data_IF_768072767872
#
_entry.id   IF_768072767872
#
_cell.length_a   1.000
_cell.length_b   1.000
_cell.length_c   1.000
_cell.angle_alpha   90.00
_cell.angle_beta   90.00
_cell.angle_gamma   90.00
#
_symmetry.space_group_name_H-M   'P 1'
#
loop_
_entity.id
_entity.type
_entity.pdbx_description
1 polymer ?
#
# COMPACT_ATOMS: atom_id res chain seq x y z
N UNK A 1 -5.15 22.75 15.42
CA UNK A 1 -4.12 22.71 13.71
C UNK A 1 -4.58 21.19 14.11
N UNK A 2 -5.40 20.25 13.07
CA UNK A 2 -5.81 19.11 12.75
C UNK A 2 -4.71 18.54 11.89
N UNK A 3 -3.78 17.70 12.06
CA UNK A 3 -2.83 17.39 11.29
C UNK A 3 -3.26 15.31 10.67
N UNK A 4 -3.14 15.71 9.12
CA UNK A 4 -3.75 13.75 8.64
C UNK A 4 -2.52 13.65 7.43
N UNK A 5 -2.29 12.49 7.74
CA UNK A 5 -1.48 11.42 6.46
C UNK A 5 -2.88 11.00 5.34
N UNK A 6 -2.53 11.59 4.31
CA UNK A 6 -3.24 11.08 3.14
C UNK A 6 -2.17 10.23 2.36
N UNK A 7 -2.71 8.76 1.90
CA UNK A 7 -1.35 8.08 1.46
C UNK A 7 -2.41 7.32 0.15
N UNK A 8 -2.43 7.39 -1.08
CA UNK A 8 -2.26 6.81 -2.52
C UNK A 8 -1.73 6.33 -3.02
N UNK A 9 -1.89 5.13 -3.26
CA UNK A 9 -1.51 3.68 -3.95
C UNK A 9 -2.32 2.91 -4.61
N UNK A 10 -1.71 2.86 -5.92
CA UNK A 10 -1.80 2.29 -7.29
C UNK A 10 -0.67 1.77 -7.75
N UNK A 11 -1.06 0.54 -8.66
CA UNK A 11 -0.49 0.01 -9.74
C UNK A 11 -1.88 -0.66 -10.99
N UNK A 12 -0.79 -0.02 -12.18
CA UNK A 12 -1.30 -0.58 -13.58
C UNK A 12 -2.11 -2.27 -13.51
N UNK A 13 -3.43 -2.20 -13.75
CA UNK A 13 -3.19 -3.44 -13.84
C UNK A 13 -2.86 -4.46 -14.87
N UNK A 14 -2.02 -4.08 -15.82
CA UNK A 14 -0.76 -4.84 -16.37
C UNK A 14 0.30 -5.26 -16.05
N UNK A 15 0.28 -4.71 -14.36
CA UNK A 15 1.57 -4.81 -14.05
C UNK A 15 2.47 -5.90 -13.70
N UNK A 16 4.00 -5.84 -14.22
CA UNK A 16 4.82 -6.97 -13.89
C UNK A 16 5.02 -7.37 -12.73
N UNK A 17 4.81 -8.64 -12.51
CA UNK A 17 4.21 -9.82 -11.11
C UNK A 17 5.76 -9.47 -10.30
N UNK A 18 7.34 -9.27 -10.76
CA UNK A 18 8.40 -9.32 -10.41
C UNK A 18 8.26 -7.67 -9.58
N UNK A 19 7.98 -6.69 -10.39
CA UNK A 19 7.71 -5.60 -10.05
C UNK A 19 7.11 -5.07 -9.18
N UNK A 20 5.69 -6.24 -8.90
CA UNK A 20 4.53 -5.66 -8.13
C UNK A 20 5.17 -6.06 -6.57
N UNK A 21 5.72 -7.72 -7.09
CA UNK A 21 6.55 -8.03 -6.05
C UNK A 21 7.69 -7.43 -4.98
N UNK A 22 8.35 -6.91 -6.01
CA UNK A 22 9.32 -5.63 -4.90
C UNK A 22 8.72 -4.32 -4.44
N UNK A 23 7.45 -4.38 -5.14
CA UNK A 23 6.56 -3.06 -4.37
C UNK A 23 6.33 -3.31 -3.06
N UNK A 24 5.51 -4.18 -3.27
CA UNK A 24 4.93 -5.03 -2.31
C UNK A 24 5.76 -5.10 -1.06
N UNK A 25 7.34 -5.92 -0.81
CA UNK A 25 8.26 -6.07 -0.10
C UNK A 25 9.04 -5.13 0.20
N UNK A 26 9.13 -4.08 -0.49
CA UNK A 26 9.96 -3.00 -0.01
C UNK A 26 9.24 -1.36 0.30
N UNK A 27 7.94 -1.68 0.03
CA UNK A 27 7.24 -0.36 0.13
C UNK A 27 5.96 -0.58 1.18
N UNK A 28 5.09 -1.51 0.58
CA UNK A 28 3.81 -1.44 0.96
C UNK A 28 3.72 -2.41 2.71
N UNK A 29 4.97 -3.28 2.52
CA UNK A 29 4.46 -3.90 4.03
C UNK A 29 5.43 -3.58 4.74
N UNK A 30 6.55 -2.99 4.55
CA UNK A 30 7.59 -1.89 5.64
C UNK A 30 6.43 -0.49 6.09
N UNK A 31 5.99 -0.09 5.36
CA UNK A 31 4.99 0.72 5.61
C UNK A 31 3.72 0.94 6.88
N UNK A 32 2.78 -0.55 6.06
CA UNK A 32 1.94 -1.27 7.05
C UNK A 32 2.48 -1.44 8.30
N UNK A 33 3.18 -2.34 8.22
CA UNK A 33 4.47 -2.75 9.59
C UNK A 33 4.91 -1.47 10.53
N UNK A 34 5.22 -0.40 10.04
CA UNK A 34 5.32 0.97 10.39
C UNK A 34 4.12 1.27 11.31
N UNK A 35 2.60 1.34 10.19
CA UNK A 35 2.27 2.02 11.14
C UNK A 35 1.31 1.39 12.28
N UNK A 36 1.37 -0.62 11.88
CA UNK A 36 1.21 -1.14 13.03
C UNK A 36 1.77 -0.88 14.36
N UNK A 37 3.21 -0.41 13.75
CA UNK A 37 4.23 -0.57 15.30
C UNK A 37 3.86 0.46 16.38
N UNK A 38 3.13 1.30 15.84
CA UNK A 38 2.21 2.65 16.30
C UNK A 38 1.33 3.46 16.10
N UNK A 39 0.49 2.29 17.13
CA UNK A 39 -1.00 2.60 17.06
C UNK A 39 -1.61 3.89 17.52
N UNK A 40 -1.08 4.96 17.80
CA UNK A 40 -1.39 6.32 17.83
C UNK A 40 -1.00 6.86 16.68
N UNK A 41 -0.15 6.11 15.77
CA UNK A 41 -0.78 7.06 13.68
C UNK A 41 -2.02 6.92 13.18
N UNK A 42 -1.86 7.43 12.68
CA UNK A 42 -3.76 7.82 11.88
C UNK A 42 -3.58 8.34 10.62
N UNK A 43 -3.70 7.71 9.33
CA UNK A 43 -4.10 8.07 8.29
C UNK A 43 -4.89 7.58 7.50
N UNK A 44 -5.39 8.17 6.11
CA UNK A 44 -5.94 7.65 5.13
C UNK A 44 -5.43 6.99 4.14
N UNK A 45 -5.91 5.99 3.49
CA UNK A 45 -5.11 5.39 2.54
C UNK A 45 -6.42 4.73 1.59
N UNK A 46 -6.19 5.48 0.41
CA UNK A 46 -6.51 4.93 -0.57
C UNK A 46 -6.36 4.14 -1.44
N UNK A 47 -6.67 3.26 -1.75
CA UNK A 47 -6.14 1.85 -3.03
C UNK A 47 -6.83 1.78 -3.70
N UNK A 48 -6.59 1.54 -5.37
CA UNK A 48 -7.47 1.41 -6.60
C UNK A 48 -7.95 0.01 -6.33
N UNK A 49 -9.33 -0.14 -6.87
CA UNK A 49 -9.46 -1.65 -7.49
C UNK A 49 -8.45 -2.32 -8.10
N UNK A 50 -7.94 -1.92 -9.12
CA UNK A 50 -6.91 -2.49 -9.71
C UNK A 50 -5.45 -2.97 -9.01
N UNK A 51 -5.45 -2.43 -8.10
CA UNK A 51 -4.28 -2.88 -7.32
C UNK A 51 -4.35 -3.84 -6.18
N UNK A 52 -5.71 -3.65 -5.52
CA UNK A 52 -6.51 -4.74 -5.01
C UNK A 52 -6.89 -5.99 -5.66
N UNK A 53 -7.28 -5.83 -6.14
CA UNK A 53 -6.81 -7.65 -7.38
C UNK A 53 -6.09 -8.04 -7.98
N UNK A 54 -4.85 -7.34 -8.05
CA UNK A 54 -3.28 -7.41 -8.22
C UNK A 54 -2.93 -8.20 -7.32
N UNK A 55 -3.39 -7.54 -6.01
CA UNK A 55 -2.45 -7.93 -4.63
C UNK A 55 -3.58 -9.28 -4.29
N UNK A 56 -4.57 -9.76 -4.67
CA UNK A 56 -5.45 -10.66 -4.27
C UNK A 56 -4.52 -11.84 -5.01
N UNK A 57 -4.65 -11.45 -6.38
CA UNK A 57 -3.83 -12.64 -7.31
C UNK A 57 -2.23 -12.92 -7.33
N UNK A 58 -1.67 -12.24 -6.42
CA UNK A 58 -0.54 -11.96 -6.27
C UNK A 58 0.92 -11.85 -5.43
N UNK A 59 0.00 -11.45 -4.49
CA UNK A 59 0.43 -10.71 -3.47
C UNK A 59 0.35 -11.23 -1.85
#
# INVERSE_FOLDING_TARGET
MVWSVFLHIYQPPDQRPEILEKIVDESYRPLIAGFLANPRARLTLNINACLTELLVENG
#
